data_IF_285242684767
#
_entry.id   IF_285242684767
#
_cell.length_a   1.000
_cell.length_b   1.000
_cell.length_c   1.000
_cell.angle_alpha   90.00
_cell.angle_beta   90.00
_cell.angle_gamma   90.00
#
_symmetry.space_group_name_H-M   'P 1'
#
loop_
_entity.id
_entity.type
_entity.pdbx_description
1 polymer ?
#
# COMPACT_ATOMS: atom_id res chain seq x y z
N UNK A 1 -5.25 9.90 13.93
CA UNK A 1 -5.06 8.51 13.52
C UNK A 1 -4.93 8.99 12.38
N UNK A 2 -4.56 8.34 11.14
CA UNK A 2 -4.74 8.02 10.01
C UNK A 2 -5.95 7.96 9.53
N UNK A 3 -7.05 8.35 8.81
CA UNK A 3 -8.30 8.52 8.36
C UNK A 3 -8.00 6.92 8.00
N UNK A 4 -9.69 6.58 8.36
CA UNK A 4 -10.16 5.18 7.90
C UNK A 4 -10.09 5.08 6.18
N UNK A 5 -10.27 6.33 5.52
CA UNK A 5 -10.13 6.03 4.34
C UNK A 5 -9.06 5.32 3.41
N UNK A 6 -7.96 5.78 3.89
CA UNK A 6 -7.25 4.87 2.99
C UNK A 6 -7.68 3.39 3.05
N UNK A 7 -8.08 2.70 3.90
CA UNK A 7 -8.75 1.39 3.76
C UNK A 7 -10.00 0.83 3.17
N UNK A 8 -10.72 1.93 2.89
CA UNK A 8 -12.33 1.34 2.38
C UNK A 8 -12.39 1.86 0.57
N UNK A 9 -10.93 2.22 -0.03
CA UNK A 9 -10.90 2.21 -1.67
C UNK A 9 -10.81 1.20 -1.97
N UNK A 10 -11.27 0.87 -3.07
CA UNK A 10 -10.98 -0.36 -4.29
C UNK A 10 -9.68 0.13 -5.29
N UNK A 11 -8.86 -0.87 -5.41
CA UNK A 11 -7.37 -0.71 -5.94
C UNK A 11 -7.89 -1.71 -7.18
N UNK A 12 -7.53 -1.06 -8.49
CA UNK A 12 -7.16 -1.75 -9.67
C UNK A 12 -5.61 -1.03 -9.82
N UNK A 13 -4.67 -2.16 -10.07
CA UNK A 13 -3.21 -1.70 -10.74
C UNK A 13 -3.72 -1.59 -12.06
N UNK A 14 -2.90 -1.15 -12.73
CA UNK A 14 -2.48 -0.83 -14.47
C UNK A 14 -1.29 -1.11 -14.64
N UNK A 15 -0.14 -2.39 -15.33
CA UNK A 15 1.21 -2.27 -14.81
C UNK A 15 1.59 -2.57 -15.82
N UNK A 16 1.47 -2.47 -17.63
CA UNK A 16 1.41 -3.03 -18.87
C UNK A 16 2.73 -3.36 -18.92
N UNK A 17 3.61 -2.71 -18.00
CA UNK A 17 5.13 -3.23 -18.00
C UNK A 17 5.64 -3.81 -17.12
N UNK A 18 5.28 -4.21 -16.48
CA UNK A 18 5.31 -5.25 -14.99
C UNK A 18 6.39 -6.21 -15.45
N UNK A 19 6.36 -6.88 -16.42
CA UNK A 19 7.60 -7.62 -16.90
C UNK A 19 9.04 -7.27 -17.01
N UNK A 20 9.41 -6.26 -17.38
CA UNK A 20 10.10 -5.79 -17.33
C UNK A 20 10.85 -4.54 -16.45
N UNK A 21 9.84 -4.01 -15.46
CA UNK A 21 9.98 -3.72 -14.27
C UNK A 21 10.56 -4.67 -12.99
N UNK A 22 9.33 -5.84 -13.04
CA UNK A 22 9.84 -6.89 -11.99
C UNK A 22 11.45 -7.20 -12.08
N UNK A 23 11.89 -6.81 -12.90
CA UNK A 23 13.37 -7.66 -13.26
C UNK A 23 14.52 -7.07 -12.49
N UNK A 24 14.68 -5.79 -12.39
CA UNK A 24 16.10 -5.16 -11.81
C UNK A 24 15.34 -3.96 -10.95
N UNK A 25 15.83 -3.58 -9.34
CA UNK A 25 16.36 -4.77 -8.94
C UNK A 25 15.19 -5.75 -8.24
N UNK A 26 14.11 -5.70 -8.97
CA UNK A 26 12.58 -6.35 -8.91
C UNK A 26 11.61 -6.09 -7.81
N UNK A 27 10.85 -6.52 -7.31
CA UNK A 27 9.99 -6.07 -6.36
C UNK A 27 10.25 -6.92 -4.91
N UNK A 28 10.20 -6.22 -3.82
CA UNK A 28 10.13 -6.79 -3.02
C UNK A 28 9.13 -7.58 -1.85
N UNK A 29 8.09 -6.91 -2.55
CA UNK A 29 7.08 -7.97 -2.60
C UNK A 29 6.50 -9.19 -3.32
N UNK A 30 5.96 -10.21 -3.61
CA UNK A 30 5.59 -10.82 -4.88
C UNK A 30 4.28 -10.06 -4.95
N UNK A 31 3.94 -9.28 -5.42
CA UNK A 31 3.40 -8.11 -6.18
C UNK A 31 1.81 -8.83 -6.87
N UNK A 32 2.38 -9.77 -7.68
CA UNK A 32 0.90 -10.52 -8.25
C UNK A 32 0.13 -11.25 -7.31
N UNK A 33 0.69 -11.60 -6.24
CA UNK A 33 -0.09 -12.35 -4.91
C UNK A 33 -0.64 -11.85 -4.21
N UNK A 34 -0.11 -10.54 -3.68
CA UNK A 34 0.50 -9.56 -2.65
C UNK A 34 -0.76 -8.75 -2.81
N UNK A 35 -0.90 -8.03 -3.88
CA UNK A 35 -1.48 -6.98 -4.34
C UNK A 35 -2.72 -7.00 -3.78
N UNK A 36 -3.41 -5.79 -3.07
CA UNK A 36 -5.04 -5.71 -2.45
C UNK A 36 -5.83 -5.41 -3.49
N UNK A 37 -5.67 -6.35 -4.74
CA UNK A 37 -6.75 -5.38 -6.06
C UNK A 37 -6.49 -6.50 -6.81
N UNK A 38 -7.32 -5.96 -8.38
CA UNK A 38 -6.86 -6.84 -9.57
C UNK A 38 -5.89 -6.11 -10.02
N UNK A 39 -5.13 -7.19 -10.95
CA UNK A 39 -3.88 -6.57 -11.52
C UNK A 39 -4.35 -6.35 -12.83
N UNK A 40 -3.93 -5.51 -13.63
CA UNK A 40 -4.76 -5.52 -15.34
C UNK A 40 -3.04 -5.14 -16.14
N UNK A 41 -2.98 -6.12 -17.21
CA UNK A 41 -1.60 -5.49 -17.78
C UNK A 41 -1.93 -4.63 -19.49
N UNK A 42 -3.57 -4.83 -20.11
CA UNK A 42 -3.90 -3.95 -20.88
C UNK A 42 -5.15 -3.04 -21.14
N UNK A 43 -5.83 -2.83 -22.04
CA UNK A 43 -6.36 -1.72 -21.57
C UNK A 43 -7.77 -2.70 -21.56
N UNK A 44 -7.86 -3.71 -21.76
CA UNK A 44 -8.87 -4.65 -21.60
C UNK A 44 -9.18 -5.64 -20.41
N UNK A 45 -8.35 -5.77 -20.19
CA UNK A 45 -8.36 -5.97 -18.86
C UNK A 45 -8.99 -4.99 -17.76
N UNK A 46 -8.15 -3.69 -18.18
CA UNK A 46 -8.65 -2.43 -17.43
C UNK A 46 -10.20 -1.92 -17.31
N UNK A 47 -10.56 -2.34 -18.14
CA UNK A 47 -12.05 -1.87 -18.84
C UNK A 47 -12.82 -2.65 -17.73
N UNK A 48 -12.10 -4.32 -18.15
CA UNK A 48 -13.31 -5.42 -17.53
C UNK A 48 -13.21 -4.91 -16.08
N UNK A 49 -12.08 -5.10 -15.44
CA UNK A 49 -11.54 -4.85 -13.97
C UNK A 49 -12.76 -3.58 -13.43
N UNK A 50 -12.81 -2.58 -13.97
CA UNK A 50 -13.66 -0.93 -13.98
C UNK A 50 -15.09 -1.66 -13.75
N UNK A 51 -15.85 -2.81 -14.40
CA UNK A 51 -17.34 -2.65 -14.80
C UNK A 51 -17.10 -3.79 -13.88
N UNK A 52 -16.48 -4.92 -13.27
CA UNK A 52 -16.72 -5.74 -12.35
C UNK A 52 -16.25 -5.70 -10.94
N UNK A 53 -15.68 -5.10 -10.09
CA UNK A 53 -14.85 -4.37 -9.29
C UNK A 53 -15.88 -3.82 -8.57
N UNK A 54 -16.62 -4.51 -7.34
CA UNK A 54 -17.46 -3.52 -5.97
C UNK A 54 -16.02 -3.56 -4.52
N UNK A 55 -17.06 -3.04 -3.93
CA UNK A 55 -16.50 -2.99 -2.61
C UNK A 55 -16.40 -4.39 -1.62
N UNK A 56 -17.07 -5.25 -2.50
CA UNK A 56 -16.85 -6.53 -1.66
C UNK A 56 -15.14 -6.77 -2.09
N UNK A 57 -15.33 -6.96 -3.21
CA UNK A 57 -14.25 -7.56 -4.24
C UNK A 57 -13.12 -7.21 -3.15
N UNK A 58 -11.47 -8.08 -3.37
CA UNK A 58 -10.85 -7.75 -2.92
C UNK A 58 -10.53 -7.86 -1.40
N UNK A 59 -11.77 -8.09 -0.71
CA UNK A 59 -11.52 -7.06 1.13
C UNK A 59 -10.83 -7.27 1.69
N UNK A 60 -11.06 -9.12 1.48
CA UNK A 60 -9.80 -9.95 2.67
C UNK A 60 -8.57 -9.53 2.58
N UNK A 61 -7.87 -9.63 1.31
CA UNK A 61 -6.68 -9.15 0.53
C UNK A 61 -5.87 -7.76 1.26
N UNK A 62 -7.29 -7.03 1.02
CA UNK A 62 -6.99 -5.49 1.48
C UNK A 62 -6.72 -5.63 3.11
N UNK A 63 -7.50 -6.42 3.77
CA UNK A 63 -7.56 -6.19 4.99
C UNK A 63 -5.96 -7.17 5.43
N UNK A 64 -5.51 -8.17 4.86
CA UNK A 64 -4.56 -8.81 5.47
C UNK A 64 -3.22 -8.11 4.69
N UNK A 65 -3.18 -7.43 3.64
CA UNK A 65 -2.20 -6.92 3.22
C UNK A 65 -1.65 -5.45 4.30
N UNK A 66 -3.07 -4.69 4.36
CA UNK A 66 -3.26 -3.64 5.39
C UNK A 66 -2.36 -3.71 6.97
N UNK A 67 -2.89 -5.10 7.18
CA UNK A 67 -2.28 -5.96 8.73
C UNK A 67 -0.90 -5.78 8.05
N UNK A 68 -0.23 -6.40 7.08
CA UNK A 68 0.80 -7.28 6.83
C UNK A 68 2.05 -5.75 6.91
N UNK A 69 1.38 -4.57 5.99
CA UNK A 69 2.25 -3.49 5.85
C UNK A 69 2.46 -2.40 6.74
N UNK A 70 1.68 -1.69 7.46
CA UNK A 70 1.38 -1.08 8.34
C UNK A 70 0.94 -1.34 9.83
N UNK A 71 1.78 -2.03 10.64
CA UNK A 71 2.04 -1.80 11.86
C UNK A 71 2.16 -1.24 13.28
N UNK A 72 2.76 0.25 12.71
CA UNK A 72 2.84 1.34 13.36
C UNK A 72 2.25 2.10 13.02
N UNK A 73 1.09 2.15 13.44
CA UNK A 73 -0.33 3.36 12.71
C UNK A 73 -0.52 4.32 14.05
N UNK A 74 0.14 4.19 15.02
CA UNK A 74 -0.30 5.20 16.55
C UNK A 74 -0.29 6.39 16.32
N UNK A 75 0.11 7.17 15.35
CA UNK A 75 -0.70 8.95 14.81
C UNK A 75 0.20 9.22 15.51
N UNK A 76 1.52 8.77 16.46
CA UNK A 76 2.51 9.76 17.36
C UNK A 76 3.82 9.81 16.94
N UNK A 77 3.99 9.06 15.40
CA UNK A 77 5.55 9.67 14.29
C UNK A 77 5.77 10.77 15.01
N UNK A 78 5.51 12.07 14.29
CA UNK A 78 6.08 13.24 14.35
C UNK A 78 6.15 13.42 15.48
N UNK A 79 5.35 13.51 17.02
CA UNK A 79 5.62 12.98 18.39
C UNK A 79 6.83 12.76 18.97
N UNK A 80 7.14 11.45 18.43
CA UNK A 80 7.95 10.56 18.57
C UNK A 80 9.46 11.08 17.82
N UNK A 81 9.93 11.30 17.05
CA UNK A 81 10.35 12.38 16.27
C UNK A 81 10.78 13.76 17.06
N UNK A 82 9.95 14.49 17.15
CA UNK A 82 10.12 15.72 17.70
C UNK A 82 10.83 15.64 19.01
N UNK A 83 10.36 14.32 19.97
CA UNK A 83 10.84 14.66 21.11
C UNK A 83 12.58 13.93 20.97
N UNK A 84 12.69 13.44 19.95
CA UNK A 84 14.08 12.46 19.93
C UNK A 84 14.95 13.68 20.04
N UNK A 85 14.41 14.92 18.55
CA UNK A 85 15.40 16.01 18.55
C UNK A 85 15.53 16.69 19.22
N UNK A 86 14.63 17.26 20.59
CA UNK A 86 14.74 17.88 21.78
C UNK A 86 15.61 17.10 22.54
N UNK A 87 15.78 15.66 22.69
CA UNK A 87 16.80 15.02 23.34
C UNK A 87 18.29 14.88 23.11
N UNK A 88 18.30 15.27 21.84
CA UNK A 88 19.44 15.03 21.04
C UNK A 88 20.03 16.40 21.55
N UNK A 89 19.31 17.59 21.31
CA UNK A 89 19.68 19.03 21.38
C UNK A 89 20.10 19.60 22.88
N UNK A 90 19.29 18.43 23.40
CA UNK A 90 18.96 19.03 25.07
C UNK A 90 20.46 18.52 25.72
N UNK A 91 20.73 17.08 25.07
CA UNK A 91 22.38 15.90 25.64
C UNK A 91 23.30 16.25 24.57
N UNK A 92 23.33 17.84 23.58
CA UNK A 92 24.49 18.23 23.03
C UNK A 92 24.70 19.75 23.52
N UNK A 93 24.90 19.95 24.85
CA UNK A 93 25.83 21.29 25.45
C UNK A 93 25.80 21.14 27.19
#
# INVERSE_FOLDING_TARGET
MPSISLFSFEFIAYVPDFKSYSKKPGLTIDYLQEFPGEVTFNESELIQALQTTDRASYQKERATFFQKTYNYRDGKATERVLKLIEAIMNQSL
#
